data_IF_869021241427
#
_entry.id   IF_869021241427
#
_cell.length_a   1.000
_cell.length_b   1.000
_cell.length_c   1.000
_cell.angle_alpha   90.00
_cell.angle_beta   90.00
_cell.angle_gamma   90.00
#
_symmetry.space_group_name_H-M   'P 1'
#
loop_
_entity.id
_entity.type
_entity.pdbx_description
1 polymer ?
#
# COMPACT_ATOMS: atom_id res chain seq x y z
N UNK A 1 -1.11 28.94 7.52
CA UNK A 1 -0.03 27.38 7.79
C UNK A 1 -1.46 26.68 8.14
N UNK A 2 -2.66 26.93 8.97
CA UNK A 2 -3.39 25.74 9.31
C UNK A 2 -4.43 25.15 7.57
N UNK A 3 -4.85 25.77 6.79
CA UNK A 3 -5.31 24.93 5.60
C UNK A 3 -4.29 23.94 4.92
N UNK A 4 -2.90 24.36 5.15
CA UNK A 4 -1.91 22.81 4.88
C UNK A 4 -2.11 21.87 5.57
N UNK A 5 -1.79 21.69 6.98
CA UNK A 5 -2.13 20.75 7.82
C UNK A 5 -4.08 20.42 7.93
N UNK A 6 -4.79 20.83 7.29
CA UNK A 6 -6.20 20.41 7.29
C UNK A 6 -6.18 19.43 6.12
N UNK A 7 -5.33 19.55 5.07
CA UNK A 7 -5.37 18.77 4.13
C UNK A 7 -4.44 17.56 3.85
N UNK A 8 -3.09 17.42 4.86
CA UNK A 8 -2.54 16.49 5.01
C UNK A 8 -3.53 15.65 6.14
N UNK A 9 -4.50 15.94 7.26
CA UNK A 9 -5.25 15.55 7.24
C UNK A 9 -6.23 14.65 6.48
N UNK A 10 -6.92 15.39 5.94
CA UNK A 10 -7.64 14.77 4.99
C UNK A 10 -7.30 13.53 3.78
N UNK A 11 -6.02 14.04 3.19
CA UNK A 11 -5.25 12.72 2.99
C UNK A 11 -4.62 11.79 3.52
N UNK A 12 -4.32 12.12 4.79
CA UNK A 12 -4.13 10.63 5.46
C UNK A 12 -4.92 9.63 5.87
N UNK A 13 -6.37 10.94 6.12
CA UNK A 13 -7.56 9.73 6.52
C UNK A 13 -7.35 9.05 5.14
N UNK A 14 -8.30 9.72 3.79
CA UNK A 14 -8.26 9.07 2.71
C UNK A 14 -7.52 7.91 2.31
N UNK A 15 -6.18 7.88 2.49
CA UNK A 15 -5.26 6.71 2.72
C UNK A 15 -5.57 5.44 2.86
N UNK A 16 -5.79 5.94 4.59
CA UNK A 16 -6.25 5.15 5.94
C UNK A 16 -7.06 3.95 5.69
N UNK A 17 -8.20 4.68 5.28
CA UNK A 17 -9.27 4.36 4.65
C UNK A 17 -9.65 3.50 3.81
N UNK A 18 -9.23 3.50 2.00
CA UNK A 18 -8.52 3.00 1.43
C UNK A 18 -7.63 1.84 1.55
N UNK A 19 -6.45 1.81 2.68
CA UNK A 19 -5.42 0.69 3.42
C UNK A 19 -6.63 -0.27 4.10
N UNK A 20 -7.23 0.25 5.40
CA UNK A 20 -8.21 -0.64 5.74
C UNK A 20 -9.30 -1.47 5.02
N UNK A 21 -9.77 -0.32 3.86
CA UNK A 21 -10.94 -1.30 2.86
C UNK A 21 -10.36 -2.83 2.76
N UNK A 22 -9.03 -2.24 1.95
CA UNK A 22 -8.52 -3.53 0.99
C UNK A 22 -7.88 -4.58 1.91
N UNK A 23 -7.42 -4.46 3.60
CA UNK A 23 -6.75 -5.20 4.04
C UNK A 23 -8.25 -5.77 4.64
N UNK A 24 -8.77 -5.31 4.90
CA UNK A 24 -10.19 -5.71 5.59
C UNK A 24 -10.85 -6.52 4.39
N UNK A 25 -11.23 -6.37 3.15
CA UNK A 25 -11.65 -7.36 1.91
C UNK A 25 -10.34 -8.65 1.70
N UNK A 26 -9.50 -8.37 1.74
CA UNK A 26 -8.84 -9.37 2.05
C UNK A 26 -8.30 -10.65 3.45
N UNK A 27 -8.66 -9.68 4.66
CA UNK A 27 -8.65 -10.63 5.43
C UNK A 27 -10.10 -11.33 5.47
N UNK A 28 -11.16 -10.80 5.35
CA UNK A 28 -12.55 -11.55 5.02
C UNK A 28 -12.87 -12.55 4.30
N UNK A 29 -11.55 -12.78 3.11
CA UNK A 29 -12.53 -13.74 2.62
C UNK A 29 -11.39 -15.28 3.31
N UNK A 30 -10.69 -14.93 3.97
CA UNK A 30 -9.46 -15.95 4.97
C UNK A 30 -10.24 -16.48 5.60
N UNK A 31 -11.14 -16.00 6.32
CA UNK A 31 -11.99 -17.32 7.45
C UNK A 31 -13.51 -17.62 6.61
N UNK A 32 -14.01 -18.92 7.46
CA UNK A 32 -15.34 -18.94 7.05
C UNK A 32 -16.35 -18.70 8.10
N UNK A 33 -15.96 -18.54 9.48
CA UNK A 33 -16.98 -18.40 10.49
C UNK A 33 -17.23 -16.83 10.56
N UNK A 34 -18.51 -16.07 10.66
CA UNK A 34 -18.67 -15.04 11.03
C UNK A 34 -17.57 -14.03 11.98
N UNK A 35 -17.78 -14.80 13.19
CA UNK A 35 -16.82 -14.53 14.18
C UNK A 35 -14.99 -13.78 13.84
N UNK A 36 -14.96 -15.19 12.78
CA UNK A 36 -13.34 -15.24 12.89
C UNK A 36 -13.06 -14.51 11.89
N UNK A 37 -13.73 -14.03 10.81
CA UNK A 37 -14.29 -12.93 10.15
C UNK A 37 -14.10 -11.37 10.49
N UNK A 38 -15.18 -11.15 11.11
CA UNK A 38 -14.91 -9.82 11.93
C UNK A 38 -13.71 -10.03 12.81
N UNK A 39 -12.93 -10.77 13.41
CA UNK A 39 -11.29 -11.35 13.98
C UNK A 39 -10.42 -10.52 13.00
N UNK A 40 -10.69 -11.33 12.20
CA UNK A 40 -9.56 -11.35 10.96
C UNK A 40 -9.71 -9.54 10.63
N UNK A 41 -10.76 -8.90 9.91
CA UNK A 41 -10.99 -7.79 9.80
C UNK A 41 -10.31 -6.75 10.72
N UNK A 42 -10.86 -6.93 12.32
CA UNK A 42 -10.07 -6.06 13.32
C UNK A 42 -9.08 -6.15 13.38
N UNK A 43 -7.92 -7.08 12.96
CA UNK A 43 -6.83 -7.23 13.49
C UNK A 43 -6.02 -6.77 12.08
N UNK A 44 -6.43 -6.65 10.79
CA UNK A 44 -5.90 -6.05 9.91
C UNK A 44 -6.38 -4.98 9.75
N UNK A 45 -6.99 -4.00 10.37
CA UNK A 45 -7.06 -2.62 10.55
C UNK A 45 -6.30 -2.18 11.73
N UNK A 46 -5.99 -3.16 12.83
CA UNK A 46 -4.80 -2.78 13.91
C UNK A 46 -3.75 -2.37 13.07
N UNK A 47 -3.35 -3.80 12.27
CA UNK A 47 -1.98 -3.70 11.87
C UNK A 47 -1.77 -2.64 10.43
N UNK A 48 -2.56 -2.26 9.84
CA UNK A 48 -2.75 -0.75 9.05
C UNK A 48 -2.74 0.35 9.81
N UNK A 49 -3.29 0.29 11.32
CA UNK A 49 -3.08 1.33 11.53
C UNK A 49 -1.76 2.22 12.40
N UNK A 50 -1.19 0.41 12.89
CA UNK A 50 0.19 0.71 13.61
C UNK A 50 1.07 0.64 12.08
N UNK A 51 0.75 0.45 11.08
CA UNK A 51 1.75 0.53 10.52
C UNK A 51 1.73 2.32 9.89
N UNK A 52 0.81 3.10 9.70
CA UNK A 52 0.56 4.48 9.86
C UNK A 52 1.18 5.27 10.71
N UNK A 53 0.57 4.80 12.19
CA UNK A 53 0.91 5.75 13.04
C UNK A 53 1.67 5.60 14.07
N UNK A 54 2.65 4.08 14.26
CA UNK A 54 3.54 4.05 15.05
C UNK A 54 4.75 4.95 14.16
N UNK A 55 5.06 5.07 12.92
CA UNK A 55 6.48 6.02 12.70
C UNK A 55 6.29 7.51 13.53
N UNK A 56 4.84 8.03 13.56
CA UNK A 56 4.37 9.02 13.33
C UNK A 56 4.56 9.74 15.16
N UNK A 57 4.13 8.44 15.72
CA UNK A 57 3.62 9.08 17.43
C UNK A 57 5.08 8.09 18.24
N UNK A 58 5.77 7.24 17.88
CA UNK A 58 6.89 7.00 18.28
C UNK A 58 8.50 7.36 17.48
N UNK A 59 9.56 7.94 18.91
CA UNK A 59 10.64 8.28 18.49
C UNK A 59 11.75 7.07 18.81
N UNK A 60 11.11 6.21 19.39
CA UNK A 60 12.14 5.05 19.63
C UNK A 60 12.70 4.41 18.55
N UNK A 61 14.21 3.79 18.37
CA UNK A 61 14.78 2.74 17.28
C UNK A 61 14.00 1.28 17.65
N UNK A 62 13.58 0.45 19.16
CA UNK A 62 12.89 -0.69 19.62
C UNK A 62 11.81 -0.37 18.99
N UNK A 63 11.00 0.53 18.38
CA UNK A 63 9.19 -0.21 17.42
C UNK A 63 9.35 -0.30 16.24
N UNK A 64 11.11 0.43 15.56
CA UNK A 64 11.34 -0.28 14.07
C UNK A 64 11.07 -1.93 13.74
N UNK A 65 11.32 -3.00 14.56
CA UNK A 65 11.41 -4.29 13.92
C UNK A 65 9.84 -4.55 13.76
N UNK A 66 8.93 -4.46 15.10
CA UNK A 66 7.43 -4.49 15.15
C UNK A 66 6.85 -3.63 13.76
N UNK A 67 7.18 -2.58 13.33
CA UNK A 67 6.88 -1.55 12.30
C UNK A 67 7.13 -2.31 11.31
N UNK A 68 8.04 -2.91 11.11
CA UNK A 68 8.54 -3.50 9.75
C UNK A 68 7.47 -4.65 9.77
N UNK A 69 7.37 -5.73 10.95
CA UNK A 69 6.82 -6.95 10.60
C UNK A 69 5.07 -6.47 10.71
N UNK A 70 4.50 -5.25 11.02
CA UNK A 70 2.76 -4.90 10.55
C UNK A 70 3.09 -4.55 9.31
N UNK A 71 4.14 -3.95 8.69
CA UNK A 71 4.32 -3.04 7.59
C UNK A 71 4.19 -4.93 6.40
N UNK A 72 4.87 -5.32 6.41
CA UNK A 72 5.20 -7.17 5.60
C UNK A 72 3.82 -7.57 5.37
N UNK A 73 3.31 -7.53 6.67
CA UNK A 73 1.96 -8.27 6.61
C UNK A 73 1.02 -7.51 6.03
N UNK A 74 0.96 -5.88 6.49
CA UNK A 74 -0.40 -5.39 5.62
C UNK A 74 0.11 -5.19 3.91
N UNK A 75 1.29 -5.18 3.95
CA UNK A 75 2.12 -5.55 2.16
C UNK A 75 1.62 -6.50 1.62
N UNK A 76 1.51 -7.39 2.29
CA UNK A 76 0.78 -8.95 1.67
C UNK A 76 -0.60 -9.44 1.88
N UNK A 77 -1.10 -8.37 2.70
CA UNK A 77 -2.44 -8.65 2.88
C UNK A 77 -3.22 -7.57 1.78
N UNK A 78 -2.62 -6.22 1.02
CA UNK A 78 -3.06 -6.00 -0.06
C UNK A 78 -2.47 -6.09 -1.50
N UNK A 79 -1.45 -6.63 -0.98
CA UNK A 79 -1.38 -7.88 -2.61
C UNK A 79 -1.99 -8.79 -3.16
N UNK A 80 -2.53 -9.34 -2.07
CA UNK A 80 -3.60 -10.44 -2.12
C UNK A 80 -4.83 -9.47 -2.89
N UNK A 81 -5.21 -9.07 -2.23
CA UNK A 81 -6.36 -7.74 -2.55
C UNK A 81 -6.21 -7.83 -4.03
N UNK A 82 -5.43 -6.82 -4.37
CA UNK A 82 -5.00 -6.27 -5.69
C UNK A 82 -4.58 -7.27 -6.94
N UNK A 83 -4.17 -8.85 -6.31
CA UNK A 83 -4.14 -10.02 -7.21
C UNK A 83 -5.60 -10.52 -7.65
N UNK A 84 -6.74 -10.82 -6.12
CA UNK A 84 -7.90 -11.24 -6.34
C UNK A 84 -9.08 -10.01 -6.92
N UNK A 85 -8.53 -8.64 -7.33
CA UNK A 85 -9.46 -7.90 -7.84
C UNK A 85 -8.86 -7.84 -9.24
N UNK A 86 -7.65 -8.13 -9.98
CA UNK A 86 -7.24 -8.68 -11.40
C UNK A 86 -7.74 -9.48 -11.71
N UNK A 87 -7.87 -10.71 -10.86
CA UNK A 87 -8.36 -12.07 -11.38
C UNK A 87 -10.37 -12.17 -11.34
N UNK A 88 -11.15 -10.91 -10.81
CA UNK A 88 -12.05 -10.92 -11.12
C UNK A 88 -12.71 -10.02 -12.46
N UNK A 89 -11.68 -8.91 -12.77
CA UNK A 89 -11.41 -7.95 -13.69
C UNK A 89 -11.66 -9.10 -14.78
N UNK A 90 -10.65 -10.03 -14.67
CA UNK A 90 -9.86 -11.00 -15.45
C UNK A 90 -11.19 -11.90 -16.49
N UNK A 91 -11.71 -12.50 -15.15
CA UNK A 91 -12.77 -13.31 -15.42
C UNK A 91 -13.99 -12.60 -15.86
N UNK A 92 -14.39 -11.42 -15.78
CA UNK A 92 -15.20 -10.97 -16.34
C UNK A 92 -15.07 -10.23 -17.89
N UNK A 93 -13.64 -10.33 -18.10
CA UNK A 93 -13.62 -10.18 -19.54
C UNK A 93 -12.97 -11.26 -20.59
N UNK A 94 -13.06 -12.13 -19.97
CA UNK A 94 -12.78 -13.72 -20.40
C UNK A 94 -14.10 -14.47 -20.71
N UNK A 95 -14.82 -14.42 -19.77
CA UNK A 95 -16.51 -14.71 -20.07
C UNK A 95 -17.22 -14.98 -21.33
N UNK A 96 -17.01 -13.93 -22.57
CA UNK A 96 -17.18 -14.34 -23.68
C UNK A 96 -16.56 -15.30 -24.31
N UNK A 97 -15.38 -15.51 -24.05
CA UNK A 97 -14.41 -16.08 -25.04
C UNK A 97 -14.58 -17.83 -24.12
N UNK A 98 -14.98 -17.80 -22.76
CA UNK A 98 -15.16 -18.60 -22.39
C UNK A 98 -16.39 -19.46 -23.05
N UNK A 99 -17.33 -18.76 -23.20
CA UNK A 99 -18.78 -19.07 -23.40
C UNK A 99 -18.67 -19.75 -25.09
N UNK A 100 -18.13 -18.64 -25.75
CA UNK A 100 -18.02 -18.76 -27.31
C UNK A 100 -16.97 -20.13 -27.98
N UNK A 101 -16.01 -20.54 -26.74
CA UNK A 101 -15.54 -21.90 -26.94
C UNK A 101 -16.39 -22.84 -26.05
N UNK A 102 -17.50 -22.64 -25.17
CA UNK A 102 -18.16 -23.59 -24.99
C UNK A 102 -19.40 -23.90 -25.92
N UNK A 103 -20.16 -22.71 -27.20
CA UNK A 103 -20.49 -22.77 -27.95
C UNK A 103 -20.01 -23.64 -29.04
N UNK A 104 -18.76 -23.65 -29.11
CA UNK A 104 -18.31 -24.35 -30.52
C UNK A 104 -18.18 -25.96 -30.00
N UNK A 105 -18.00 -26.15 -28.72
CA UNK A 105 -17.88 -27.71 -28.46
C UNK A 105 -19.45 -28.13 -28.42
N UNK A 106 -20.24 -27.47 -28.01
CA UNK A 106 -21.39 -27.90 -28.05
C UNK A 106 -21.80 -28.09 -29.60
N UNK A 107 -21.72 -27.52 -30.55
CA UNK A 107 -22.22 -27.54 -31.67
C UNK A 107 -20.84 -28.68 -32.69
N UNK A 108 -19.69 -29.02 -31.95
CA UNK A 108 -18.80 -29.71 -32.98
C UNK A 108 -19.32 -31.71 -31.85
N UNK A 109 -20.09 -31.59 -30.94
CA UNK A 109 -20.88 -32.28 -29.61
C UNK A 109 -22.25 -32.79 -30.72
N UNK A 110 -23.41 -31.55 -31.25
CA UNK A 110 -24.23 -32.12 -31.86
C UNK A 110 -24.05 -32.63 -33.50
N UNK A 111 -22.82 -31.99 -34.16
CA UNK A 111 -22.57 -32.37 -35.21
C UNK A 111 -21.57 -34.29 -35.30
N UNK A 112 -21.18 -34.60 -34.54
CA UNK A 112 -20.84 -35.77 -33.90
C UNK A 112 -21.81 -36.66 -34.04
N UNK A 113 -22.83 -36.22 -33.02
CA UNK A 113 -24.26 -37.01 -33.12
C UNK A 113 -24.82 -37.63 -34.06
N UNK A 114 -24.50 -36.52 -35.48
CA UNK A 114 -25.86 -36.37 -36.25
C UNK A 114 -24.59 -37.46 -37.57
N UNK A 115 -23.77 -37.91 -36.98
CA UNK A 115 -22.82 -38.79 -38.10
C UNK A 115 -22.64 -40.11 -37.71
N UNK A 116 -23.52 -41.19 -38.62
CA UNK A 116 -23.66 -42.05 -38.14
C UNK A 116 -22.74 -43.18 -38.77
N UNK A 117 -21.91 -43.18 -38.89
CA UNK A 117 -20.26 -43.88 -39.85
C UNK A 117 -19.18 -44.54 -38.38
N UNK A 118 -18.88 -45.53 -39.00
CA UNK A 118 -18.03 -46.50 -38.67
C UNK A 118 -16.38 -46.05 -38.19
N UNK A 119 -15.58 -46.31 -37.49
CA UNK A 119 -14.67 -46.31 -37.33
C UNK A 119 -13.91 -46.00 -38.62
N UNK A 120 -12.99 -45.31 -38.76
CA UNK A 120 -12.04 -45.25 -40.07
C UNK A 120 -11.33 -46.41 -40.67
N UNK A 121 -10.28 -46.61 -39.60
CA UNK A 121 -10.09 -48.21 -39.96
C UNK A 121 -10.84 -49.06 -39.85
N UNK A 122 -11.91 -49.15 -39.68
CA UNK A 122 -13.25 -50.88 -39.81
C UNK A 122 -13.24 -50.07 -41.14
N UNK A 123 -13.80 -49.18 -41.98
CA UNK A 123 -14.52 -48.53 -43.43
C UNK A 123 -13.54 -48.96 -44.28
N UNK A 124 -11.94 -48.46 -44.03
CA UNK A 124 -10.95 -48.44 -44.84
C UNK A 124 -10.52 -49.84 -45.11
N UNK A 125 -10.50 -51.03 -44.26
CA UNK A 125 -9.93 -52.29 -44.51
C UNK A 125 -11.05 -53.11 -44.87
N UNK A 126 -12.38 -52.65 -44.77
CA UNK A 126 -13.64 -53.19 -45.42
C UNK A 126 -13.28 -52.87 -47.25
N UNK A 127 -13.17 -51.37 -47.02
CA UNK A 127 -13.15 -51.07 -49.03
C UNK A 127 -11.83 -52.00 -49.44
N UNK A 128 -10.50 -52.20 -48.97
CA UNK A 128 -9.76 -53.46 -49.16
C UNK A 128 -10.23 -54.19 -49.79
N UNK A 129 -11.24 -55.45 -49.28
CA UNK A 129 -11.86 -56.49 -49.47
C UNK A 129 -13.08 -56.51 -50.32
N UNK A 130 -13.58 -55.68 -50.69
CA UNK A 130 -15.12 -55.38 -51.56
C UNK A 130 -14.50 -55.19 -53.14
N UNK A 131 -14.80 -56.39 -53.71
CA UNK A 131 -14.59 -56.79 -55.20
C UNK A 131 -15.78 -55.60 -56.03
N UNK A 132 -16.58 -55.75 -55.03
CA UNK A 132 -17.88 -55.38 -56.14
C UNK A 132 -18.07 -53.58 -56.60
N UNK A 133 -17.85 -53.08 -57.34
CA UNK A 133 -17.99 -51.49 -57.60
C UNK A 133 -18.74 -51.07 -56.84
N UNK A 134 -20.08 -51.04 -57.12
CA UNK A 134 -21.19 -50.45 -56.21
C UNK A 134 -21.06 -50.64 -54.43
N UNK A 135 -20.80 -51.56 -53.90
CA UNK A 135 -20.38 -51.69 -52.64
C UNK A 135 -19.14 -51.18 -52.12
N UNK A 136 -18.13 -51.27 -53.15
CA UNK A 136 -16.88 -50.18 -53.08
C UNK A 136 -17.14 -48.52 -53.07
N UNK A 137 -18.22 -47.95 -54.13
CA UNK A 137 -19.03 -46.85 -53.87
C UNK A 137 -19.44 -46.04 -52.16
N UNK A 138 -20.37 -47.16 -52.18
CA UNK A 138 -21.37 -46.47 -50.91
C UNK A 138 -20.28 -47.03 -49.69
N UNK A 139 -19.27 -47.76 -49.64
CA UNK A 139 -18.32 -47.72 -48.86
C UNK A 139 -17.34 -46.48 -48.39
N UNK A 140 -16.90 -45.96 -49.70
CA UNK A 140 -16.32 -45.11 -50.20
C UNK A 140 -16.96 -43.39 -49.42
N UNK A 141 -18.50 -43.17 -49.44
CA UNK A 141 -19.09 -42.49 -48.65
C UNK A 141 -19.11 -42.56 -47.63
N UNK A 142 -19.04 -43.69 -46.90
CA UNK A 142 -18.95 -43.94 -45.60
C UNK A 142 -18.13 -43.22 -45.06
N UNK A 143 -16.72 -43.60 -45.56
CA UNK A 143 -15.12 -43.30 -45.02
C UNK A 143 -15.16 -41.62 -44.66
N UNK A 144 -15.59 -41.51 -46.09
CA UNK A 144 -16.15 -39.45 -45.82
C UNK A 144 -16.76 -39.39 -44.62
N UNK A 145 -17.56 -39.73 -44.31
CA UNK A 145 -18.29 -39.34 -43.29
C UNK A 145 -17.07 -40.05 -42.07
N UNK A 146 -16.60 -40.81 -41.58
CA UNK A 146 -15.73 -41.24 -40.47
C UNK A 146 -14.71 -40.81 -40.60
N UNK A 147 -14.18 -40.05 -41.71
CA UNK A 147 -13.00 -39.11 -41.36
C UNK A 147 -13.38 -38.07 -40.90
N UNK A 148 -14.37 -36.93 -41.60
CA UNK A 148 -15.15 -36.04 -40.66
C UNK A 148 -15.49 -36.10 -39.46
N UNK A 149 -15.77 -37.38 -39.13
CA UNK A 149 -16.16 -37.38 -37.33
C UNK A 149 -15.17 -37.66 -36.84
N UNK A 150 -13.69 -38.58 -37.46
CA UNK A 150 -12.22 -38.30 -37.01
C UNK A 150 -11.41 -36.79 -36.82
N UNK A 151 -11.79 -35.99 -37.68
CA UNK A 151 -11.36 -34.30 -37.89
C UNK A 151 -12.18 -33.62 -36.65
N UNK A 152 -13.70 -33.81 -36.51
CA UNK A 152 -14.51 -33.08 -35.64
C UNK A 152 -14.14 -33.34 -34.16
N UNK A 153 -13.50 -35.01 -33.75
CA UNK A 153 -13.17 -35.25 -32.68
C UNK A 153 -11.68 -34.59 -32.62
N UNK A 154 -10.75 -34.47 -33.58
CA UNK A 154 -9.07 -33.67 -32.91
C UNK A 154 -9.67 -32.69 -33.11
N UNK A 155 -10.55 -31.99 -33.42
CA UNK A 155 -10.94 -30.14 -32.98
C UNK A 155 -11.53 -30.22 -31.83
N UNK A 156 -12.02 -31.21 -30.67
CA UNK A 156 -12.63 -31.07 -29.87
C UNK A 156 -11.40 -31.28 -28.71
N UNK A 157 -10.40 -32.32 -28.96
CA UNK A 157 -8.87 -32.15 -28.37
C UNK A 157 -8.22 -30.96 -28.17
N UNK A 158 -8.64 -30.67 -29.95
CA UNK A 158 -7.34 -29.59 -29.64
C UNK A 158 -8.20 -28.12 -28.79
N UNK A 159 -9.56 -27.59 -29.10
CA UNK A 159 -9.89 -27.18 -28.27
C UNK A 159 -9.95 -27.19 -26.84
N UNK A 160 -10.05 -28.18 -26.51
CA UNK A 160 -9.62 -29.18 -24.60
C UNK A 160 -8.69 -28.62 -24.47
N UNK A 161 -7.02 -28.63 -24.87
CA UNK A 161 -5.95 -28.05 -24.88
C UNK A 161 -5.72 -26.77 -24.49
N UNK A 162 -6.13 -26.23 -25.52
CA UNK A 162 -6.31 -24.63 -25.75
C UNK A 162 -6.88 -24.09 -24.52
N UNK A 163 -8.26 -24.77 -23.96
CA UNK A 163 -8.55 -24.34 -23.05
C UNK A 163 -7.39 -24.62 -21.51
N UNK A 164 -7.43 -25.82 -21.49
CA UNK A 164 -5.89 -26.49 -20.27
C UNK A 164 -5.06 -25.37 -20.56
N UNK A 165 -4.36 -24.65 -21.73
CA UNK A 165 -3.12 -24.11 -21.71
C UNK A 165 -3.70 -22.53 -21.07
N UNK A 166 -4.83 -21.69 -22.01
CA UNK A 166 -5.47 -20.82 -21.31
C UNK A 166 -5.66 -20.87 -19.90
N UNK A 167 -6.03 -21.80 -19.10
CA UNK A 167 -6.49 -21.75 -17.52
C UNK A 167 -4.68 -22.12 -16.55
N UNK A 168 -3.66 -22.70 -17.50
CA UNK A 168 -2.45 -22.64 -17.15
C UNK A 168 -2.23 -21.08 -17.26
N UNK A 169 -1.94 -20.70 -18.03
CA UNK A 169 -1.81 -19.53 -18.21
C UNK A 169 -2.63 -18.05 -17.69
N UNK A 170 -3.47 -18.77 -16.75
CA UNK A 170 -5.02 -18.11 -16.84
C UNK A 170 -5.39 -16.93 -15.38
N UNK A 171 -4.21 -16.39 -15.50
CA UNK A 171 -4.11 -14.97 -14.41
C UNK A 171 -3.74 -14.15 -15.11
N UNK A 172 -4.32 -13.15 -15.76
CA UNK A 172 -4.23 -11.74 -15.77
C UNK A 172 -2.78 -11.28 -16.37
N UNK A 173 -2.85 -11.44 -17.71
CA UNK A 173 -1.18 -11.03 -18.39
C UNK A 173 -1.89 -9.86 -19.35
N UNK A 174 -1.63 -9.09 -18.76
CA UNK A 174 -1.96 -7.43 -19.63
C UNK A 174 -0.93 -7.55 -20.66
N UNK A 175 -0.59 -7.02 -21.56
CA UNK A 175 0.80 -6.95 -22.84
C UNK A 175 1.77 -6.42 -22.31
N UNK A 176 1.13 -5.31 -21.41
CA UNK A 176 3.04 -4.72 -20.22
C UNK A 176 3.48 -5.93 -19.31
N UNK A 177 2.53 -6.99 -18.66
CA UNK A 177 2.93 -8.10 -17.85
C UNK A 177 3.77 -8.75 -18.75
N UNK A 178 3.50 -9.18 -19.82
CA UNK A 178 3.90 -10.07 -20.82
C UNK A 178 5.36 -9.68 -21.55
N UNK A 179 5.10 -8.70 -21.82
CA UNK A 179 6.61 -7.56 -22.36
C UNK A 179 7.41 -7.65 -20.81
N UNK A 180 7.51 -7.43 -20.02
CA UNK A 180 8.32 -7.74 -18.63
C UNK A 180 8.83 -8.97 -18.32
N UNK A 181 7.55 -9.66 -18.65
CA UNK A 181 8.09 -11.45 -18.36
C UNK A 181 8.92 -11.68 -19.69
N UNK A 182 8.99 -11.31 -20.92
CA UNK A 182 9.89 -11.96 -21.98
C UNK A 182 11.03 -10.81 -21.87
N UNK A 183 11.13 -9.74 -21.29
CA UNK A 183 12.50 -9.00 -21.12
C UNK A 183 12.89 -9.86 -19.97
N UNK A 184 12.38 -9.60 -18.61
CA UNK A 184 12.89 -10.14 -17.77
C UNK A 184 13.65 -11.98 -17.63
N UNK A 185 12.48 -12.62 -18.66
CA UNK A 185 12.70 -14.00 -18.21
C UNK A 185 12.25 -14.80 -16.78
N UNK A 186 11.30 -13.54 -16.07
CA UNK A 186 10.64 -14.08 -14.70
C UNK A 186 9.27 -14.48 -15.33
N UNK A 187 8.67 -15.32 -14.65
CA UNK A 187 7.73 -16.09 -14.87
C UNK A 187 6.30 -15.01 -14.57
N UNK A 188 5.38 -14.93 -15.62
CA UNK A 188 3.89 -13.70 -15.13
C UNK A 188 3.44 -13.47 -14.05
N UNK A 189 3.84 -14.59 -13.83
CA UNK A 189 3.24 -14.92 -12.11
C UNK A 189 4.04 -13.75 -10.72
N UNK A 190 4.98 -13.94 -11.41
CA UNK A 190 5.63 -13.41 -10.02
C UNK A 190 5.87 -12.02 -10.37
N UNK A 191 6.30 -11.64 -12.07
CA UNK A 191 5.79 -10.17 -12.12
C UNK A 191 4.75 -9.58 -11.91
N UNK A 192 3.40 -9.98 -12.04
CA UNK A 192 2.04 -9.66 -11.28
C UNK A 192 2.40 -9.78 -9.79
N UNK A 193 2.56 -10.37 -9.15
CA UNK A 193 2.91 -10.59 -7.99
C UNK A 193 3.75 -9.45 -7.37
N UNK A 194 4.99 -9.19 -8.15
CA UNK A 194 5.91 -7.53 -7.75
C UNK A 194 5.52 -6.18 -7.56
N UNK A 195 4.29 -6.32 -9.37
CA UNK A 195 4.01 -5.28 -9.31
C UNK A 195 3.02 -5.05 -7.87
N UNK A 196 2.08 -6.22 -7.74
CA UNK A 196 0.96 -5.81 -6.72
C UNK A 196 1.53 -5.32 -5.20
N UNK A 197 2.59 -6.41 -4.97
CA UNK A 197 3.81 -5.99 -3.64
C UNK A 197 4.22 -4.50 -3.83
N UNK A 198 4.92 -4.11 -4.76
CA UNK A 198 4.93 -2.56 -4.98
C UNK A 198 4.11 -1.42 -4.53
N UNK A 199 3.29 -2.44 -5.62
CA UNK A 199 1.98 -0.69 -5.42
C UNK A 199 1.25 -0.80 -3.78
N UNK A 200 1.34 -1.85 -2.93
CA UNK A 200 0.92 -1.99 -1.75
C UNK A 200 1.57 -1.28 -0.92
N UNK A 201 3.32 -1.51 -1.00
CA UNK A 201 4.63 -0.89 -0.78
C UNK A 201 4.25 0.71 -0.82
N UNK A 202 4.31 0.95 -1.94
CA UNK A 202 3.77 2.89 -2.20
C UNK A 202 2.36 3.15 -1.57
N UNK A 203 1.76 2.31 -1.37
CA UNK A 203 0.29 2.81 -0.79
C UNK A 203 0.68 3.15 0.87
N UNK A 204 1.11 2.02 1.33
CA UNK A 204 1.64 2.02 2.98
C UNK A 204 2.71 3.34 3.05
N UNK A 205 3.92 3.12 2.76
CA UNK A 205 5.17 4.44 2.33
C UNK A 205 4.46 5.55 2.52
N UNK A 206 3.30 6.15 1.16
CA UNK A 206 2.76 7.48 1.51
C UNK A 206 1.97 7.55 2.73
N UNK A 207 1.15 6.59 3.11
CA UNK A 207 0.26 6.86 4.50
C UNK A 207 1.38 7.07 5.47
N UNK A 208 2.67 6.03 5.85
CA UNK A 208 3.32 6.75 6.66
C UNK A 208 3.82 7.94 6.69
N UNK A 209 3.97 8.82 5.16
CA UNK A 209 4.77 10.13 5.38
C UNK A 209 3.54 11.08 5.50
N UNK A 210 2.62 10.77 5.13
CA UNK A 210 1.21 11.83 5.07
C UNK A 210 0.90 11.94 6.77
N UNK A 211 0.72 10.60 7.93
CA UNK A 211 0.92 10.94 9.24
C UNK A 211 1.51 11.18 9.82
N UNK A 212 3.16 11.34 9.59
CA UNK A 212 4.24 11.63 10.10
C UNK A 212 4.30 13.31 9.63
N UNK A 213 3.71 14.09 8.55
CA UNK A 213 4.06 15.03 8.35
C UNK A 213 2.65 15.84 9.22
N UNK A 214 1.61 15.35 9.35
CA UNK A 214 0.29 15.69 9.98
C UNK A 214 0.69 15.62 11.53
N UNK A 215 1.04 14.97 12.00
CA UNK A 215 1.45 15.21 13.42
C UNK A 215 2.86 15.63 13.72
N UNK A 216 3.62 16.82 12.94
CA UNK A 216 4.56 17.59 13.30
C UNK A 216 3.67 18.26 14.27
N UNK A 217 4.59 18.43 14.99
CA UNK A 217 4.21 19.33 16.19
C UNK A 217 4.85 21.34 15.27
N UNK A 218 3.67 21.52 15.58
CA UNK A 218 3.71 23.37 15.12
C UNK A 218 4.81 23.78 16.26
N UNK A 219 5.83 24.76 15.28
CA UNK A 219 6.38 25.73 16.31
C UNK A 219 5.56 26.36 17.12
N UNK A 220 5.96 26.35 18.56
CA UNK A 220 5.32 27.50 19.12
C UNK A 220 5.69 28.48 18.72
N UNK A 221 5.50 29.67 18.05
CA UNK A 221 5.99 30.81 18.22
C UNK A 221 6.04 31.67 19.68
N UNK A 222 6.96 31.68 19.94
CA UNK A 222 7.74 32.62 21.46
C UNK A 222 6.88 33.22 21.74
N UNK A 223 6.24 33.28 22.72
CA UNK A 223 4.93 33.90 23.14
C UNK A 223 6.13 35.76 24.21
N UNK A 224 6.24 36.59 22.98
CA UNK A 224 6.32 38.18 23.22
C UNK A 224 5.70 37.92 24.83
N UNK A 225 6.52 38.00 25.75
CA UNK A 225 5.54 38.65 27.41
C UNK A 225 6.61 40.37 27.00
N UNK A 226 5.77 40.90 25.98
CA UNK A 226 5.98 42.06 26.25
C UNK A 226 4.30 42.66 26.02
N UNK A 227 3.76 43.13 26.94
CA UNK A 227 2.13 43.56 26.93
C UNK A 227 1.66 43.60 28.37
N UNK A 228 2.60 44.42 29.23
CA UNK A 228 2.48 44.56 30.70
C UNK A 228 1.34 46.54 30.53
N UNK A 229 0.17 45.95 30.62
CA UNK A 229 -1.10 46.77 30.64
C UNK A 229 -0.70 47.92 31.32
N UNK A 230 -1.08 49.42 30.12
CA UNK A 230 -1.37 50.64 30.63
C UNK A 230 -2.72 50.64 31.31
N UNK A 231 -2.10 50.25 32.67
CA UNK A 231 -3.34 50.65 33.60
C UNK A 231 -2.82 52.11 34.06
N UNK A 232 -3.27 53.36 34.26
CA UNK A 232 -4.03 54.18 34.68
C UNK A 232 -3.82 54.33 36.17
N UNK A 233 -2.91 54.65 36.81
CA UNK A 233 -3.36 54.54 37.91
C UNK A 233 -4.54 55.91 39.05
N UNK A 234 -5.22 55.90 39.96
CA UNK A 234 -5.99 57.10 40.15
C UNK A 234 -5.24 58.00 40.52
N UNK A 235 -5.66 59.36 41.41
CA UNK A 235 -4.55 60.24 42.10
C UNK A 235 -5.03 60.09 43.67
N UNK A 236 -4.01 60.12 44.33
CA UNK A 236 -3.96 59.77 45.74
C UNK A 236 -3.25 60.60 46.21
N UNK A 237 -3.19 61.69 47.69
CA UNK A 237 -2.61 62.63 47.89
C UNK A 237 -0.97 62.23 48.52
N UNK A 238 -0.35 63.66 48.25
CA UNK A 238 1.00 63.53 49.09
C UNK A 238 0.77 63.32 50.88
N UNK A 239 1.50 62.52 51.45
CA UNK A 239 2.20 62.36 52.76
C UNK A 239 3.55 61.76 53.14
N UNK A 240 4.32 62.50 53.48
CA UNK A 240 5.86 62.41 53.57
C UNK A 240 5.59 61.01 54.61
N UNK A 241 6.28 59.73 54.80
CA UNK A 241 7.20 59.50 55.67
C UNK A 241 8.38 57.84 54.66
N UNK A 242 9.47 58.24 54.64
CA UNK A 242 10.36 57.48 54.34
C UNK A 242 10.24 56.28 54.82
N UNK A 243 10.40 55.06 53.40
CA UNK A 243 11.23 53.97 53.31
C UNK A 243 11.21 53.58 51.22
N UNK A 244 11.90 54.00 50.94
CA UNK A 244 12.17 53.28 49.51
C UNK A 244 12.33 51.41 49.76
N UNK A 245 11.63 51.07 48.80
CA UNK A 245 11.57 50.18 48.33
C UNK A 245 12.84 50.22 47.05
N UNK A 246 14.50 49.47 46.78
CA UNK A 246 15.10 49.65 45.95
C UNK A 246 14.83 49.01 44.92
N UNK A 247 15.39 49.78 43.53
CA UNK A 247 14.71 49.11 42.24
C UNK A 247 15.93 48.10 42.13
N UNK A 248 15.32 46.95 41.71
CA UNK A 248 15.95 45.80 41.53
C UNK A 248 16.86 46.27 39.89
N UNK A 249 17.70 46.05 40.15
CA UNK A 249 18.57 46.73 38.51
C UNK A 249 19.10 45.67 37.85
N UNK A 250 18.98 46.26 36.81
CA UNK A 250 19.16 45.00 35.56
C UNK A 250 20.52 44.40 35.87
N UNK A 251 21.03 43.36 35.66
CA UNK A 251 22.61 43.28 36.20
C UNK A 251 23.58 43.80 34.94
N UNK A 252 24.28 44.45 35.49
CA UNK A 252 25.33 45.33 34.66
C UNK A 252 26.03 44.12 33.64
N UNK A 253 25.96 43.17 33.54
CA UNK A 253 26.83 42.86 32.46
C UNK A 253 26.22 41.11 32.41
N UNK A 254 25.74 40.85 31.11
CA UNK A 254 24.83 39.61 30.97
C UNK A 254 25.31 38.42 31.01
N UNK A 255 26.67 38.91 30.31
CA UNK A 255 28.25 37.63 29.76
C UNK A 255 28.54 37.21 31.78
N UNK A 256 28.26 38.31 32.10
CA UNK A 256 29.22 38.21 33.86
C UNK A 256 28.40 37.06 34.99
N UNK A 257 26.90 37.48 34.36
CA UNK A 257 25.46 36.71 35.13
C UNK A 257 25.68 35.53 34.66
N UNK A 258 25.97 35.10 33.64
CA UNK A 258 26.08 33.91 32.90
C UNK A 258 27.00 33.30 33.18
N UNK A 259 28.39 33.50 33.45
CA UNK A 259 29.56 32.83 33.98
C UNK A 259 29.60 32.49 35.30
N UNK A 260 28.88 33.48 36.37
CA UNK A 260 28.53 32.90 37.66
C UNK A 260 27.54 31.99 38.29
N UNK A 261 26.95 31.94 37.02
CA UNK A 261 25.43 31.02 37.24
C UNK A 261 25.85 29.75 36.55
N UNK A 262 26.57 29.65 35.32
CA UNK A 262 27.52 28.46 35.07
C UNK A 262 28.47 27.80 36.40
N UNK A 263 29.00 28.54 37.00
CA UNK A 263 30.19 27.86 38.23
C UNK A 263 29.50 27.42 39.22
N UNK A 264 28.05 28.45 39.43
CA UNK A 264 27.35 27.84 40.56
C UNK A 264 26.63 26.48 40.46
N UNK A 265 27.05 25.90 38.85
CA UNK A 265 25.78 24.76 38.50
C UNK A 265 24.27 25.15 38.22
N UNK A 266 24.06 26.69 38.06
CA UNK A 266 22.52 26.79 38.21
C UNK A 266 21.95 26.42 36.69
N UNK A 267 22.96 26.75 35.99
CA UNK A 267 22.62 26.82 34.62
C UNK A 267 23.98 25.88 33.70
N UNK A 268 23.11 24.61 32.97
CA UNK A 268 24.14 23.94 32.53
C UNK A 268 24.84 24.63 30.90
N UNK A 269 25.78 24.14 30.75
CA UNK A 269 26.36 25.18 29.02
C UNK A 269 25.67 24.31 27.88
N UNK A 270 24.53 24.12 28.10
CA UNK A 270 23.45 23.66 26.58
C UNK A 270 22.82 25.11 25.89
N UNK A 271 22.79 25.23 24.81
CA UNK A 271 22.37 26.67 24.18
C UNK A 271 20.60 26.78 24.71
N UNK A 272 20.01 25.42 24.98
CA UNK A 272 18.43 25.68 25.70
C UNK A 272 18.55 26.10 27.24
N UNK A 273 19.36 26.06 27.58
CA UNK A 273 19.38 26.67 29.15
C UNK A 273 20.00 27.99 29.47
N UNK A 274 21.01 28.51 28.49
CA UNK A 274 21.68 29.60 27.72
C UNK A 274 20.45 30.47 27.43
N UNK A 275 19.64 30.24 26.51
CA UNK A 275 18.48 30.54 26.11
C UNK A 275 17.03 31.55 27.15
N UNK A 276 17.19 30.30 27.98
CA UNK A 276 16.22 30.15 29.03
C UNK A 276 16.59 31.03 30.62
N UNK A 277 17.43 31.48 30.27
CA UNK A 277 18.16 32.39 31.41
C UNK A 277 18.56 33.68 30.86
N UNK A 278 18.67 33.88 29.57
CA UNK A 278 19.39 35.23 29.01
C UNK A 278 17.72 35.72 28.40
N UNK A 279 16.79 34.90 28.28
CA UNK A 279 15.82 34.93 27.08
C UNK A 279 15.81 35.45 25.89
N UNK A 280 17.10 35.13 25.50
CA UNK A 280 17.73 35.36 24.01
C UNK A 280 17.53 34.26 23.26
N UNK A 281 17.78 35.11 21.69
CA UNK A 281 17.72 33.84 20.47
C UNK A 281 18.27 32.96 20.11
N UNK A 282 18.45 31.81 19.65
CA UNK A 282 19.31 30.42 19.08
C UNK A 282 20.83 31.04 18.92
N UNK A 283 21.01 31.76 18.02
CA UNK A 283 22.26 32.13 17.15
C UNK A 283 23.08 32.65 18.25
N UNK A 284 22.18 33.98 19.27
CA UNK A 284 22.87 34.71 20.27
C UNK A 284 23.64 33.71 21.39
N UNK A 285 22.70 32.50 22.12
CA UNK A 285 23.56 31.83 22.92
C UNK A 285 24.22 30.81 22.50
N UNK A 286 24.28 30.51 20.94
CA UNK A 286 25.36 29.82 20.34
C UNK A 286 26.76 30.66 20.25
N UNK A 287 26.40 31.81 20.24
CA UNK A 287 27.50 32.89 20.18
C UNK A 287 27.86 32.66 21.56
N UNK A 288 27.34 32.97 22.63
CA UNK A 288 27.53 33.43 23.74
C UNK A 288 28.39 31.98 24.51
N UNK A 289 27.46 30.63 24.17
CA UNK A 289 28.40 29.12 24.36
C UNK A 289 29.66 29.38 23.88
N UNK A 290 29.81 29.71 22.70
CA UNK A 290 31.34 29.61 22.31
C UNK A 290 32.12 30.52 22.76
N UNK A 291 31.85 31.47 23.51
CA UNK A 291 32.98 32.90 23.97
C UNK A 291 33.09 32.24 24.85
N UNK A 292 32.45 31.58 26.03
CA UNK A 292 32.58 31.21 27.41
C UNK A 292 33.49 29.68 27.21
N UNK A 293 33.12 28.96 26.23
CA UNK A 293 34.08 27.68 26.15
C UNK A 293 35.79 27.75 25.74
N UNK A 294 35.53 29.50 24.93
CA UNK A 294 37.23 29.64 24.47
C UNK A 294 37.78 30.92 25.98
N UNK A 295 36.86 30.91 26.61
CA UNK A 295 37.70 31.94 27.55
C UNK A 295 37.74 30.97 29.00
N UNK A 296 37.38 30.13 29.08
CA UNK A 296 37.65 28.96 29.99
C UNK A 296 38.59 28.01 29.87
#
# INVERSE_FOLDING_TARGET
MRIGRTLTLALAFGVLLVAVGMAGVSAWHRADGMVDKVLMVALACAVVGAVHLLPALCRSLAVWPLWLACFVVAVHGHAGFLLQAGEKVAAVRQAPQAQALQDKREAIGQALASIAARPVAVVAAQIARVQSPERRQALTVELAESQKAAALRNELVTLAQKRADDARHGGVTDPVTKGISAVTGLPVQAVTLAVAIVTAALLELVGVVLWRAALRPEPVAPVTLYDAQAVNPPPVPKMMATAQPEPVQAPADPVAALREAVARGEVALSVRDIRRFLSCSQARASELRRHLVSVA
#
